data_IF_101524388335
#
_entry.id   IF_101524388335
#
_cell.length_a   1.000
_cell.length_b   1.000
_cell.length_c   1.000
_cell.angle_alpha   90.00
_cell.angle_beta   90.00
_cell.angle_gamma   90.00
#
_symmetry.space_group_name_H-M   'P 1'
#
loop_
_entity.id
_entity.type
_entity.pdbx_description
1 polymer ?
#
# COMPACT_ATOMS: atom_id res chain seq x y z
N UNK A 1 10.36 20.08 -24.55
CA UNK A 1 9.30 20.60 -23.38
C UNK A 1 7.85 20.35 -23.57
N UNK A 2 7.16 20.33 -24.62
CA UNK A 2 6.06 19.60 -25.51
C UNK A 2 6.00 18.04 -24.75
N UNK A 3 6.91 16.99 -24.92
CA UNK A 3 6.57 15.82 -24.44
C UNK A 3 6.42 16.02 -22.66
N UNK A 4 6.64 16.71 -21.73
CA UNK A 4 7.02 17.06 -20.92
C UNK A 4 5.62 17.20 -19.81
N UNK A 5 4.94 18.36 -20.92
CA UNK A 5 4.11 19.14 -20.36
C UNK A 5 2.31 17.89 -20.59
N UNK A 6 2.51 16.99 -22.36
CA UNK A 6 1.44 16.32 -22.69
C UNK A 6 2.03 15.17 -21.61
N UNK A 7 2.54 14.24 -21.05
CA UNK A 7 2.89 13.66 -19.98
C UNK A 7 2.48 13.95 -18.90
N UNK A 8 2.65 14.89 -18.05
CA UNK A 8 2.19 15.79 -16.98
C UNK A 8 0.44 15.25 -17.01
N UNK A 9 0.01 16.12 -18.37
CA UNK A 9 -1.36 15.97 -18.41
C UNK A 9 -1.92 14.99 -18.29
N UNK A 10 -1.42 14.40 -19.25
CA UNK A 10 -1.88 12.37 -19.52
C UNK A 10 -2.05 11.92 -17.62
N UNK A 11 -1.09 12.06 -17.09
CA UNK A 11 -0.76 11.79 -15.62
C UNK A 11 -2.15 12.33 -14.87
N UNK A 12 -1.97 13.64 -15.10
CA UNK A 12 -3.21 14.13 -14.74
C UNK A 12 -4.70 14.39 -14.93
N UNK A 13 -4.94 13.66 -15.96
CA UNK A 13 -6.19 13.59 -16.79
C UNK A 13 -7.56 12.86 -15.88
N UNK A 14 -7.09 11.80 -15.34
CA UNK A 14 -8.08 11.02 -14.67
C UNK A 14 -9.11 12.39 -13.50
N UNK A 15 -8.37 13.04 -13.33
CA UNK A 15 -9.50 13.72 -11.97
C UNK A 15 -9.36 15.58 -12.66
N UNK A 16 -8.81 15.69 -13.86
CA UNK A 16 -8.75 17.64 -14.18
C UNK A 16 -9.45 17.60 -15.49
N UNK A 17 -10.46 17.50 -15.47
CA UNK A 17 -11.59 17.73 -16.61
C UNK A 17 -11.44 19.22 -16.84
N UNK A 18 -11.00 19.98 -16.55
CA UNK A 18 -10.47 21.47 -17.19
C UNK A 18 -9.67 21.10 -17.94
N UNK A 19 -8.37 20.09 -17.89
CA UNK A 19 -7.26 20.68 -18.53
C UNK A 19 -7.43 19.66 -19.66
N UNK A 20 -8.47 18.85 -19.89
CA UNK A 20 -8.60 17.68 -21.11
C UNK A 20 -9.11 18.63 -22.30
N UNK A 21 -9.87 19.73 -21.81
CA UNK A 21 -10.31 20.74 -22.98
C UNK A 21 -9.59 21.92 -23.09
N UNK A 22 -8.72 21.79 -22.61
CA UNK A 22 -7.74 22.86 -23.50
C UNK A 22 -6.33 22.53 -23.76
N UNK A 23 -6.01 23.05 -25.02
CA UNK A 23 -5.08 22.69 -25.69
C UNK A 23 -3.93 23.85 -25.31
N UNK A 24 -2.53 22.86 -25.73
CA UNK A 24 -1.20 24.15 -25.79
C UNK A 24 -1.34 24.89 -26.68
N UNK A 25 -1.33 26.39 -26.43
CA UNK A 25 -0.78 27.23 -27.57
C UNK A 25 0.45 27.97 -27.83
N UNK A 26 1.13 28.18 -26.23
CA UNK A 26 2.62 28.77 -26.33
C UNK A 26 3.26 28.27 -24.48
N UNK A 27 4.57 27.88 -24.47
CA UNK A 27 5.13 28.13 -23.14
C UNK A 27 5.58 29.46 -23.48
N UNK A 28 5.32 30.05 -21.95
CA UNK A 28 5.55 31.13 -22.08
C UNK A 28 7.05 30.80 -20.81
N UNK A 29 8.52 31.06 -21.02
CA UNK A 29 9.40 31.10 -19.61
C UNK A 29 9.25 32.75 -19.05
N UNK A 30 9.58 32.86 -18.15
CA UNK A 30 9.49 34.28 -17.29
C UNK A 30 11.54 34.40 -17.11
N UNK A 31 11.56 35.03 -17.83
CA UNK A 31 13.17 35.35 -17.54
C UNK A 31 13.49 36.28 -16.58
N UNK A 32 12.36 36.93 -15.79
CA UNK A 32 12.77 37.68 -14.51
C UNK A 32 12.15 37.13 -13.28
N UNK A 33 12.26 36.05 -13.21
CA UNK A 33 11.62 34.81 -12.14
C UNK A 33 13.28 34.67 -11.40
N UNK A 34 13.28 35.63 -10.32
CA UNK A 34 14.08 35.25 -9.65
C UNK A 34 15.27 34.05 -9.04
N UNK A 35 14.77 33.25 -9.31
CA UNK A 35 15.02 31.70 -9.23
C UNK A 35 15.99 31.27 -10.87
N UNK A 36 15.41 31.70 -11.22
CA UNK A 36 16.17 31.66 -12.94
C UNK A 36 17.30 32.55 -12.89
N UNK A 37 17.02 33.63 -12.94
CA UNK A 37 18.46 34.42 -12.91
C UNK A 37 19.28 34.47 -11.60
N UNK A 38 18.84 33.94 -10.65
CA UNK A 38 19.83 33.40 -9.48
C UNK A 38 20.74 32.25 -9.69
N UNK A 39 19.92 31.38 -11.01
CA UNK A 39 20.40 29.93 -10.82
C UNK A 39 19.72 28.90 -10.19
N UNK A 40 18.81 29.21 -9.19
CA UNK A 40 18.42 28.50 -8.52
C UNK A 40 17.32 27.42 -9.38
N UNK A 41 18.02 26.44 -9.24
CA UNK A 41 16.62 25.27 -9.51
C UNK A 41 15.97 24.29 -8.83
N UNK A 42 16.17 24.58 -7.62
CA UNK A 42 14.92 24.30 -6.77
C UNK A 42 13.48 23.99 -6.84
N UNK A 43 13.37 25.65 -7.53
CA UNK A 43 11.65 25.87 -8.17
C UNK A 43 11.90 26.11 -9.76
N UNK A 44 10.99 25.03 -10.00
CA UNK A 44 10.83 25.73 -11.63
C UNK A 44 9.03 26.31 -11.93
N UNK A 45 9.41 27.44 -12.64
CA UNK A 45 7.64 27.89 -12.78
C UNK A 45 7.84 28.00 -14.08
N UNK A 46 7.07 27.55 -14.52
CA UNK A 46 6.40 27.43 -16.44
C UNK A 46 4.99 28.28 -16.24
N UNK A 47 5.14 29.10 -17.01
CA UNK A 47 3.45 29.26 -17.99
C UNK A 47 3.16 28.61 -18.66
N UNK A 48 2.14 28.44 -18.85
CA UNK A 48 1.34 27.52 -20.70
C UNK A 48 0.05 28.71 -20.83
N UNK A 49 0.50 29.46 -21.73
CA UNK A 49 -0.74 30.13 -22.52
C UNK A 49 -1.58 29.08 -23.53
N UNK A 50 -2.62 28.49 -22.85
CA UNK A 50 -3.49 27.42 -23.21
C UNK A 50 -4.88 28.11 -24.17
N UNK A 51 -5.47 27.43 -25.16
CA UNK A 51 -6.61 27.81 -24.91
C UNK A 51 -7.86 26.85 -25.49
N UNK A 52 -9.05 26.68 -25.26
CA UNK A 52 -10.17 26.10 -24.90
C UNK A 52 -10.49 25.29 -26.62
N UNK A 53 -10.76 24.03 -26.48
CA UNK A 53 -10.79 23.39 -27.38
C UNK A 53 -12.14 23.97 -28.41
N UNK A 54 -13.35 24.07 -27.53
CA UNK A 54 -14.15 24.30 -27.95
C UNK A 54 -14.63 26.18 -28.26
N UNK A 55 -14.09 26.92 -27.73
CA UNK A 55 -13.73 28.50 -28.26
C UNK A 55 -12.37 28.90 -28.37
N UNK A 56 -11.85 29.03 -29.48
CA UNK A 56 -10.36 29.17 -29.71
C UNK A 56 -10.17 30.49 -29.12
N UNK A 57 -11.31 31.85 -28.70
CA UNK A 57 -10.86 32.58 -28.32
C UNK A 57 -10.60 33.23 -26.94
N UNK A 58 -11.07 31.82 -26.12
CA UNK A 58 -11.53 31.62 -24.43
C UNK A 58 -9.63 31.07 -24.37
N UNK A 59 -9.16 32.09 -23.87
CA UNK A 59 -7.47 31.83 -23.34
C UNK A 59 -7.51 31.60 -22.12
N UNK A 60 -6.27 30.76 -21.67
CA UNK A 60 -6.02 30.77 -19.98
C UNK A 60 -4.85 30.70 -19.87
N UNK A 61 -4.49 31.20 -18.69
CA UNK A 61 -3.16 30.86 -18.39
C UNK A 61 -3.37 29.66 -17.24
N UNK A 62 -1.75 28.83 -17.54
CA UNK A 62 -1.81 27.65 -16.57
C UNK A 62 -0.16 27.99 -16.33
N UNK A 63 0.00 27.97 -15.05
CA UNK A 63 0.62 28.02 -14.39
C UNK A 63 1.29 26.72 -13.19
N UNK A 64 2.32 26.06 -13.73
CA UNK A 64 3.10 24.84 -13.63
C UNK A 64 4.14 25.30 -12.83
N UNK A 65 4.22 24.83 -11.02
CA UNK A 65 5.55 25.40 -10.36
C UNK A 65 5.60 23.68 -9.87
N UNK A 66 7.03 23.17 -9.95
CA UNK A 66 7.45 21.92 -9.52
C UNK A 66 8.44 22.66 -8.81
N UNK A 67 8.88 21.64 -7.38
CA UNK A 67 9.76 22.01 -6.24
C UNK A 67 9.63 20.59 -5.43
N UNK A 68 11.30 20.74 -5.65
CA UNK A 68 11.69 18.91 -4.34
C UNK A 68 11.21 19.58 -3.14
N UNK A 69 10.49 18.27 -2.47
CA UNK A 69 9.78 18.30 -1.07
C UNK A 69 10.35 16.91 -0.63
N UNK A 70 10.71 16.96 1.27
CA UNK A 70 10.26 15.70 1.28
C UNK A 70 8.93 15.53 1.77
N UNK A 71 8.21 14.26 1.54
CA UNK A 71 7.11 13.60 2.15
C UNK A 71 7.45 12.27 3.16
N UNK A 72 6.67 12.13 3.54
CA UNK A 72 5.83 11.98 4.95
C UNK A 72 4.83 11.26 5.07
N UNK A 73 4.48 9.60 5.07
CA UNK A 73 3.45 9.22 4.95
C UNK A 73 3.25 7.94 6.69
N UNK A 74 3.38 9.20 7.30
CA UNK A 74 3.25 8.24 8.83
C UNK A 74 2.38 7.08 9.14
N UNK A 75 1.49 6.77 8.57
CA UNK A 75 0.65 5.45 8.69
C UNK A 75 1.50 4.23 8.06
N UNK A 76 2.72 4.73 6.88
CA UNK A 76 3.26 3.67 6.40
C UNK A 76 5.01 3.73 6.82
N UNK A 77 5.04 4.49 8.28
CA UNK A 77 6.35 4.91 8.46
C UNK A 77 6.99 5.04 7.06
N UNK A 78 6.87 5.55 5.91
CA UNK A 78 7.48 5.72 4.47
C UNK A 78 8.05 7.13 4.52
N UNK A 79 9.13 7.35 4.27
CA UNK A 79 9.65 8.61 3.92
C UNK A 79 10.41 9.01 3.40
N UNK A 80 10.76 10.00 2.00
CA UNK A 80 11.51 10.22 1.05
C UNK A 80 11.54 11.67 0.26
N UNK A 81 12.31 11.57 -0.56
CA UNK A 81 11.99 13.31 -1.58
C UNK A 81 10.46 12.37 -2.23
N UNK A 82 10.07 13.99 -3.34
CA UNK A 82 9.38 14.22 -3.79
C UNK A 82 9.64 15.12 -4.61
N UNK A 83 8.61 15.15 -6.55
CA UNK A 83 8.63 16.63 -6.37
C UNK A 83 7.17 16.95 -6.41
N UNK A 84 6.85 17.94 -5.79
CA UNK A 84 5.41 18.89 -5.67
C UNK A 84 5.38 19.83 -6.73
N UNK A 85 3.99 19.29 -7.59
CA UNK A 85 3.81 19.88 -8.80
C UNK A 85 2.87 21.00 -8.22
N UNK A 86 2.67 22.26 -8.12
CA UNK A 86 1.13 22.76 -8.20
C UNK A 86 0.74 23.51 -9.55
N UNK A 87 -0.60 23.14 -9.99
CA UNK A 87 -1.26 23.61 -11.26
C UNK A 87 -1.76 24.42 -10.73
N UNK A 88 -1.94 25.61 -11.34
CA UNK A 88 -3.10 26.98 -11.05
C UNK A 88 -3.63 27.19 -12.88
N UNK A 89 -4.79 27.01 -12.56
CA UNK A 89 -5.26 27.66 -14.06
C UNK A 89 -6.10 28.95 -13.52
N UNK A 90 -5.85 29.97 -14.19
CA UNK A 90 -5.95 31.24 -14.32
C UNK A 90 -6.64 32.07 -15.45
N UNK A 91 -7.79 32.28 -15.38
CA UNK A 91 -8.54 33.18 -16.83
C UNK A 91 -8.50 34.06 -16.70
N UNK A 92 -8.16 35.12 -16.08
CA UNK A 92 -7.50 36.51 -16.16
C UNK A 92 -7.03 36.65 -14.61
N UNK A 93 -5.58 37.34 -15.48
CA UNK A 93 -4.60 37.54 -13.95
C UNK A 93 -5.44 38.72 -13.33
N UNK A 94 -6.12 39.39 -13.51
CA UNK A 94 -6.65 40.53 -12.35
C UNK A 94 -7.40 39.42 -11.62
N UNK A 95 -8.31 38.29 -12.21
CA UNK A 95 -9.14 38.00 -10.93
C UNK A 95 -8.37 36.71 -9.96
N UNK A 96 -7.29 36.36 -10.27
CA UNK A 96 -6.81 34.91 -9.52
C UNK A 96 -7.07 33.58 -10.38
N UNK A 97 -6.72 32.74 -9.01
CA UNK A 97 -6.18 31.54 -9.42
C UNK A 97 -7.88 31.08 -9.25
N UNK A 98 -8.46 30.62 -10.37
CA UNK A 98 -9.11 29.62 -10.38
C UNK A 98 -10.07 28.05 -9.83
N UNK A 99 -8.59 27.81 -10.58
CA UNK A 99 -8.40 25.98 -9.86
C UNK A 99 -7.00 25.85 -9.67
N UNK A 100 -6.92 25.27 -8.91
CA UNK A 100 -5.35 24.48 -8.15
C UNK A 100 -5.55 22.94 -7.57
N UNK A 101 -4.20 22.73 -8.37
CA UNK A 101 -4.18 20.81 -8.50
C UNK A 101 -2.81 20.49 -7.55
N UNK A 102 -2.38 20.04 -6.77
CA UNK A 102 -1.80 19.77 -6.21
C UNK A 102 -1.38 18.30 -7.11
N UNK A 103 -0.06 18.06 -7.72
CA UNK A 103 0.15 16.66 -8.45
C UNK A 103 1.85 16.53 -7.89
N UNK A 104 2.29 14.66 -7.40
CA UNK A 104 3.23 14.96 -6.58
C UNK A 104 3.88 13.54 -7.18
N UNK A 105 5.11 13.37 -7.65
CA UNK A 105 5.94 12.38 -7.63
C UNK A 105 6.24 11.82 -6.85
N UNK A 106 6.62 10.76 -6.25
CA UNK A 106 7.14 10.26 -5.10
C UNK A 106 8.21 9.39 -4.73
N UNK A 107 8.36 9.06 -6.19
CA UNK A 107 9.93 8.54 -7.14
C UNK A 107 11.05 8.83 -7.60
N UNK A 108 10.62 10.75 -7.30
CA UNK A 108 11.52 11.87 -7.75
C UNK A 108 12.75 11.91 -6.70
N UNK A 109 13.84 12.09 -6.46
CA UNK A 109 14.44 11.64 -8.02
C UNK A 109 14.93 10.50 -8.50
N UNK A 110 14.56 9.48 -7.93
CA UNK A 110 15.28 8.05 -8.09
C UNK A 110 14.64 7.69 -9.43
N UNK A 111 13.62 7.77 -10.20
CA UNK A 111 13.22 7.97 -11.50
C UNK A 111 13.47 8.86 -12.11
N UNK A 112 13.57 9.16 -13.50
CA UNK A 112 14.10 10.01 -14.54
C UNK A 112 13.14 11.02 -15.06
N UNK A 113 11.58 10.05 -14.95
CA UNK A 113 10.63 10.53 -15.76
C UNK A 113 9.72 10.19 -14.16
N UNK A 114 9.34 11.87 -13.95
CA UNK A 114 8.12 11.67 -12.69
C UNK A 114 7.23 11.30 -12.86
N UNK A 115 6.20 10.30 -12.36
CA UNK A 115 5.12 9.53 -12.48
C UNK A 115 4.28 11.05 -11.62
N UNK A 116 3.87 11.70 -12.09
CA UNK A 116 2.94 12.53 -11.35
C UNK A 116 1.31 12.03 -10.87
N UNK A 117 0.89 11.79 -9.54
CA UNK A 117 -0.18 11.30 -9.11
C UNK A 117 -1.36 12.69 -8.35
N UNK A 118 -2.24 13.02 -8.63
CA UNK A 118 -2.75 13.95 -7.91
C UNK A 118 -3.14 13.39 -6.73
N UNK A 119 -3.00 14.73 -6.05
CA UNK A 119 -3.41 15.06 -5.06
C UNK A 119 -4.40 16.72 -4.27
N UNK A 120 -5.25 15.98 -3.07
CA UNK A 120 -6.43 17.06 -2.44
C UNK A 120 -5.67 17.57 -1.41
N UNK A 121 -5.76 19.19 -1.54
CA UNK A 121 -5.38 19.96 -0.12
C UNK A 121 -6.10 19.86 0.92
N UNK A 122 -5.23 19.28 2.23
CA UNK A 122 -6.87 19.05 3.24
C UNK A 122 -6.46 20.23 4.50
N UNK A 123 -5.06 20.69 4.41
CA UNK A 123 -4.76 21.77 5.39
C UNK A 123 -2.92 22.10 6.04
N UNK A 124 -2.91 22.85 6.59
CA UNK A 124 -1.47 22.23 7.35
C UNK A 124 -1.93 21.52 8.50
N UNK A 125 -0.76 20.97 8.71
CA UNK A 125 -0.29 19.93 10.52
C UNK A 125 -0.04 21.28 11.18
N UNK A 126 0.16 20.87 12.54
CA UNK A 126 0.36 21.72 13.91
C UNK A 126 2.09 21.64 13.43
N UNK A 127 2.57 20.75 12.70
CA UNK A 127 3.91 20.63 12.69
C UNK A 127 4.63 21.51 11.75
N UNK A 128 3.62 22.78 11.26
CA UNK A 128 3.90 23.02 9.49
C UNK A 128 4.11 22.37 8.46
N UNK A 129 3.51 20.65 8.57
CA UNK A 129 3.32 20.40 7.22
C UNK A 129 2.16 20.79 6.15
N UNK A 130 2.42 20.78 5.01
CA UNK A 130 1.81 20.55 4.35
C UNK A 130 0.77 19.43 4.15
N UNK A 131 -0.64 19.17 4.21
CA UNK A 131 -1.60 17.72 4.33
C UNK A 131 -1.81 17.39 2.75
N UNK A 132 -1.33 16.72 1.83
CA UNK A 132 -2.34 16.37 0.62
C UNK A 132 -2.87 14.57 1.05
N UNK A 133 -3.65 15.19 -0.05
CA UNK A 133 -4.28 13.31 -0.08
C UNK A 133 -4.36 13.20 -1.03
N UNK A 134 -3.54 11.81 -1.39
CA UNK A 134 -3.83 11.13 -2.85
C UNK A 134 -5.34 11.03 -3.20
N UNK A 135 -5.21 10.94 -4.73
CA UNK A 135 -6.16 10.35 -5.51
C UNK A 135 -5.63 9.60 -6.65
N UNK A 136 -6.19 8.02 -6.48
CA UNK A 136 -6.02 7.12 -6.91
C UNK A 136 -5.71 7.52 -8.72
N UNK A 137 -5.53 6.77 -9.34
CA UNK A 137 -5.76 7.17 -11.12
C UNK A 137 -6.51 5.97 -11.56
N UNK A 138 -6.95 5.21 -10.97
CA UNK A 138 -8.14 4.03 -11.43
C UNK A 138 -8.54 3.10 -9.65
N UNK A 139 -9.73 3.87 -9.42
CA UNK A 139 -10.46 2.95 -8.25
C UNK A 139 -10.79 1.69 -8.28
N UNK A 140 -10.76 0.90 -9.44
CA UNK A 140 -11.18 -0.29 -9.82
C UNK A 140 -10.10 -1.04 -9.98
N UNK A 141 -8.75 -0.42 -10.97
CA UNK A 141 -8.06 -1.69 -11.14
C UNK A 141 -6.69 -2.01 -10.64
N UNK A 142 -6.08 -0.52 -9.57
CA UNK A 142 -5.34 -0.89 -8.49
C UNK A 142 -5.34 -1.99 -7.52
N UNK A 143 -6.14 -2.65 -6.94
CA UNK A 143 -6.29 -3.51 -6.04
C UNK A 143 -5.67 -4.80 -7.06
N UNK A 144 -4.75 -5.62 -7.02
CA UNK A 144 -4.84 -7.06 -7.71
C UNK A 144 -5.85 -7.55 -7.44
N UNK A 145 -6.82 -7.67 -8.24
CA UNK A 145 -7.72 -8.55 -7.66
C UNK A 145 -7.86 -9.76 -7.06
N UNK A 146 -7.48 -9.49 -5.53
CA UNK A 146 -6.99 -11.03 -4.95
C UNK A 146 -7.93 -12.28 -5.05
N UNK A 147 -9.45 -11.84 -5.06
CA UNK A 147 -10.10 -12.90 -5.65
C UNK A 147 -9.89 -13.66 -6.48
N UNK A 148 -9.44 -13.02 -7.69
CA UNK A 148 -8.78 -13.79 -9.07
C UNK A 148 -7.88 -14.57 -8.87
N UNK A 149 -6.68 -13.98 -7.99
CA UNK A 149 -5.43 -14.93 -7.38
C UNK A 149 -6.17 -15.95 -6.68
N UNK A 150 -7.14 -15.87 -5.57
CA UNK A 150 -7.50 -17.11 -5.27
C UNK A 150 -8.44 -18.37 -6.11
N UNK A 151 -9.56 -17.57 -6.90
CA UNK A 151 -9.60 -18.40 -7.63
C UNK A 151 -8.60 -19.05 -9.11
N UNK A 152 -7.39 -18.57 -9.13
CA UNK A 152 -6.58 -19.40 -9.81
C UNK A 152 -5.54 -20.32 -9.14
N UNK A 153 -5.51 -20.01 -7.83
CA UNK A 153 -5.36 -21.20 -6.63
C UNK A 153 -6.11 -22.23 -6.47
N UNK A 154 -7.60 -21.72 -6.54
CA UNK A 154 -8.29 -23.16 -6.71
C UNK A 154 -8.80 -23.72 -7.88
N UNK A 155 -8.06 -23.31 -9.11
CA UNK A 155 -7.77 -24.17 -10.10
C UNK A 155 -6.77 -25.26 -10.34
N UNK A 156 -5.44 -24.77 -9.82
CA UNK A 156 -4.29 -25.04 -9.54
C UNK A 156 -4.48 -26.33 -8.76
N UNK A 157 -5.25 -26.25 -8.01
CA UNK A 157 -5.69 -27.17 -6.77
C UNK A 157 -6.80 -28.29 -7.58
N UNK A 158 -7.63 -27.75 -8.00
CA UNK A 158 -8.57 -28.72 -8.93
C UNK A 158 -7.47 -29.07 -9.66
N UNK A 159 -6.64 -29.06 -10.68
CA UNK A 159 -5.88 -30.06 -11.73
C UNK A 159 -5.07 -30.76 -11.35
N UNK A 160 -4.71 -30.32 -9.72
CA UNK A 160 -3.96 -31.53 -9.19
C UNK A 160 -4.61 -32.38 -8.39
N UNK A 161 -5.97 -32.66 -8.27
CA UNK A 161 -6.78 -33.36 -7.97
C UNK A 161 -6.82 -33.10 -6.19
N UNK A 162 -6.77 -32.02 -5.84
CA UNK A 162 -6.26 -31.68 -4.48
C UNK A 162 -5.33 -32.05 -4.15
N UNK A 163 -4.28 -33.02 -4.43
CA UNK A 163 -3.07 -33.82 -3.62
C UNK A 163 -2.46 -32.92 -2.58
N UNK A 164 -2.36 -31.36 -3.12
CA UNK A 164 -1.37 -30.84 -2.38
C UNK A 164 -1.41 -30.38 -0.96
N UNK A 165 -3.05 -30.40 -0.71
CA UNK A 165 -3.66 -29.87 0.46
C UNK A 165 -3.77 -31.33 1.28
N UNK A 166 -4.20 -32.65 0.50
CA UNK A 166 -4.34 -34.23 0.89
C UNK A 166 -2.64 -34.04 1.75
N UNK A 167 -1.76 -34.18 1.16
CA UNK A 167 -0.37 -34.16 1.46
C UNK A 167 -0.08 -33.09 2.86
N UNK A 168 -0.60 -32.11 2.69
CA UNK A 168 -0.12 -31.05 3.97
C UNK A 168 -1.50 -31.90 4.87
N UNK A 169 -2.51 -31.91 4.74
CA UNK A 169 -3.83 -32.82 5.48
C UNK A 169 -2.84 -33.48 6.49
N UNK A 170 -2.31 -34.70 6.11
CA UNK A 170 -1.39 -36.44 5.94
C UNK A 170 -0.05 -35.04 6.78
N UNK A 171 0.69 -34.86 6.09
CA UNK A 171 1.92 -34.42 7.12
C UNK A 171 1.23 -33.33 8.79
N UNK A 172 0.59 -32.82 8.78
CA UNK A 172 -0.29 -32.56 9.77
C UNK A 172 -0.83 -33.41 11.32
N UNK A 173 -1.55 -34.68 10.21
CA UNK A 173 -1.94 -35.64 10.82
C UNK A 173 -0.91 -36.74 10.91
N UNK A 174 0.05 -36.81 10.46
CA UNK A 174 1.18 -38.01 11.04
C UNK A 174 2.12 -36.95 12.02
N UNK A 175 2.11 -35.82 12.16
CA UNK A 175 2.85 -35.21 12.92
C UNK A 175 1.74 -35.44 14.90
N UNK A 176 0.66 -35.27 14.48
CA UNK A 176 -0.14 -35.50 15.75
C UNK A 176 -0.30 -36.70 16.17
N UNK A 177 -0.48 -37.89 15.22
CA UNK A 177 -0.32 -39.22 15.56
C UNK A 177 0.50 -39.96 16.01
N UNK A 178 2.14 -39.62 15.61
CA UNK A 178 3.16 -39.68 15.64
C UNK A 178 3.54 -40.81 15.00
N UNK A 179 3.06 -41.41 13.38
CA UNK A 179 3.29 -41.99 12.83
C UNK A 179 4.84 -40.96 11.75
N UNK A 180 5.04 -41.38 10.80
CA UNK A 180 6.08 -41.67 9.97
C UNK A 180 5.86 -39.98 9.18
N UNK A 181 6.69 -39.12 9.10
CA UNK A 181 6.28 -38.03 8.71
C UNK A 181 6.16 -37.70 7.24
N UNK A 182 5.21 -37.29 6.37
CA UNK A 182 5.31 -37.15 5.19
C UNK A 182 5.88 -35.34 5.10
N UNK A 183 6.70 -35.71 3.87
CA UNK A 183 7.81 -34.73 4.02
C UNK A 183 6.82 -33.61 2.90
N UNK A 184 6.67 -32.00 3.09
CA UNK A 184 5.96 -31.50 1.81
C UNK A 184 6.51 -30.14 1.86
N UNK A 185 6.58 -29.68 0.91
CA UNK A 185 7.05 -27.72 1.03
C UNK A 185 6.30 -27.15 1.12
N UNK A 186 6.37 -26.57 2.49
CA UNK A 186 5.33 -26.00 3.45
C UNK A 186 4.84 -24.34 3.04
N UNK A 187 6.02 -23.68 2.54
CA UNK A 187 6.09 -22.05 1.82
C UNK A 187 5.30 -22.30 0.73
N UNK A 188 5.16 -23.43 0.03
CA UNK A 188 4.33 -23.31 -0.84
C UNK A 188 2.71 -23.23 -0.91
N UNK A 189 2.32 -24.53 0.23
CA UNK A 189 1.28 -24.58 1.08
C UNK A 189 0.49 -23.33 1.42
N UNK A 190 1.62 -22.86 2.20
CA UNK A 190 1.87 -21.26 3.12
C UNK A 190 1.05 -20.52 2.02
N UNK A 191 1.42 -20.27 0.97
CA UNK A 191 1.15 -19.03 0.27
C UNK A 191 0.15 -19.12 -0.18
N UNK A 192 -0.20 -20.84 -0.94
CA UNK A 192 -1.93 -20.79 -1.62
C UNK A 192 -2.92 -20.72 -1.01
N UNK A 193 -2.38 -21.04 0.30
CA UNK A 193 -3.58 -20.93 1.53
C UNK A 193 -3.66 -20.28 2.23
N UNK A 194 -2.71 -18.55 2.09
CA UNK A 194 -3.02 -17.94 2.26
C UNK A 194 -3.84 -16.18 1.54
N UNK A 195 -3.52 -17.25 0.24
CA UNK A 195 -3.64 -16.15 -1.10
C UNK A 195 -5.69 -16.63 -1.18
N UNK A 196 -5.68 -18.07 -1.16
CA UNK A 196 -7.19 -18.28 -1.05
C UNK A 196 -8.21 -17.78 0.44
N UNK A 197 -7.00 -18.14 1.31
CA UNK A 197 -7.99 -17.40 2.72
C UNK A 197 -8.15 -15.73 2.51
N UNK A 198 -7.30 -14.94 2.01
CA UNK A 198 -7.05 -13.71 1.58
C UNK A 198 -8.60 -13.26 0.47
N UNK A 199 -8.69 -13.94 -0.05
CA UNK A 199 -9.68 -14.08 -1.08
C UNK A 199 -11.25 -14.24 -0.58
N UNK A 200 -11.04 -15.19 0.06
CA UNK A 200 -12.36 -15.47 0.87
C UNK A 200 -12.93 -15.06 1.70
N UNK A 201 -11.86 -13.95 2.79
CA UNK A 201 -12.23 -12.23 3.32
C UNK A 201 -12.84 -11.61 2.81
N UNK A 202 -11.82 -10.97 1.69
CA UNK A 202 -12.56 -10.16 0.62
C UNK A 202 -13.85 -10.70 0.28
N UNK A 203 -14.22 -11.67 -0.26
CA UNK A 203 -15.75 -12.23 -0.65
C UNK A 203 -16.75 -11.50 0.61
N UNK A 204 -16.42 -12.69 2.27
CA UNK A 204 -17.30 -12.12 3.30
C UNK A 204 -17.36 -11.14 3.38
N UNK A 205 -15.93 -9.87 3.12
CA UNK A 205 -15.69 -8.60 3.52
C UNK A 205 -17.21 -7.79 2.12
N UNK A 206 -17.24 -7.90 0.84
CA UNK A 206 -18.26 -7.62 0.22
C UNK A 206 -19.77 -8.08 0.76
N UNK A 207 -20.20 -9.54 1.28
CA UNK A 207 -21.46 -9.92 1.68
C UNK A 207 -21.31 -8.95 2.82
N UNK A 208 -21.10 -8.90 3.97
CA UNK A 208 -21.46 -8.45 5.17
C UNK A 208 -21.39 -7.03 4.88
N UNK A 209 -20.63 -6.37 3.65
CA UNK A 209 -20.61 -4.45 3.51
C UNK A 209 -19.57 -4.12 4.94
N UNK A 210 -18.68 -4.69 5.26
CA UNK A 210 -17.55 -4.27 6.17
C UNK A 210 -16.42 -4.07 5.31
N UNK A 211 -15.23 -3.29 5.43
CA UNK A 211 -13.71 -3.28 5.24
C UNK A 211 -13.64 -3.92 5.99
N UNK A 212 -12.62 -4.51 5.90
CA UNK A 212 -11.33 -5.38 6.72
C UNK A 212 -10.09 -5.13 6.50
N UNK A 213 -9.12 -4.55 7.18
CA UNK A 213 -7.65 -4.18 7.71
C UNK A 213 -6.76 -5.34 6.86
N UNK A 214 -6.13 -5.46 5.73
CA UNK A 214 -5.06 -6.94 4.99
C UNK A 214 -4.29 -6.93 6.48
N UNK A 215 -3.83 -6.23 7.26
CA UNK A 215 -2.86 -6.33 8.50
C UNK A 215 -3.31 -7.21 9.61
N UNK A 216 -5.05 -7.05 9.64
CA UNK A 216 -5.54 -7.97 10.80
C UNK A 216 -5.53 -9.06 10.44
N UNK A 217 -6.21 -9.16 9.22
CA UNK A 217 -6.52 -10.38 8.24
C UNK A 217 -4.94 -11.43 8.49
N UNK A 218 -3.92 -11.24 7.79
CA UNK A 218 -2.72 -11.14 7.66
C UNK A 218 -2.36 -11.91 8.90
N UNK A 219 -2.36 -10.80 9.75
CA UNK A 219 -1.85 -11.17 11.38
C UNK A 219 -2.58 -12.29 11.92
N UNK A 220 -3.71 -12.64 12.15
CA UNK A 220 -4.49 -13.36 12.38
C UNK A 220 -4.45 -14.83 11.57
N UNK A 221 -4.25 -14.95 10.33
CA UNK A 221 -3.82 -16.22 10.12
C UNK A 221 -1.99 -16.49 10.06
N UNK A 222 -1.46 -15.83 10.41
CA UNK A 222 -0.16 -16.54 10.80
C UNK A 222 -0.39 -16.44 11.88
N UNK A 223 -0.81 -16.27 13.07
CA UNK A 223 -0.87 -16.36 14.27
C UNK A 223 -1.87 -18.20 14.34
N UNK A 224 -3.08 -18.07 13.91
CA UNK A 224 -3.47 -19.38 13.69
C UNK A 224 -2.62 -20.71 12.70
N UNK A 225 -1.92 -19.91 11.84
CA UNK A 225 -1.22 -20.86 10.91
C UNK A 225 -0.17 -21.68 11.74
N UNK A 226 0.54 -20.86 12.60
CA UNK A 226 1.79 -21.20 13.40
C UNK A 226 0.92 -22.32 14.38
N UNK A 227 0.38 -22.06 15.13
CA UNK A 227 -0.66 -22.47 16.21
C UNK A 227 -1.38 -23.82 15.68
N UNK A 228 -1.31 -23.77 14.28
CA UNK A 228 -2.78 -25.45 13.99
C UNK A 228 -2.56 -26.29 14.28
N UNK A 229 -1.08 -26.78 14.94
CA UNK A 229 -1.00 -28.59 15.02
C UNK A 229 -1.79 -28.13 17.06
N UNK A 230 -1.59 -26.87 17.58
CA UNK A 230 -1.81 -26.90 18.98
C UNK A 230 -3.45 -27.10 18.89
N UNK A 231 -3.87 -25.73 17.96
CA UNK A 231 -5.30 -26.21 17.72
C UNK A 231 -6.29 -27.29 17.31
N UNK A 232 -5.58 -28.54 16.84
CA UNK A 232 -5.80 -29.64 16.58
C UNK A 232 -5.86 -30.44 17.68
N UNK A 233 -5.03 -30.51 18.63
CA UNK A 233 -4.73 -31.67 19.74
C UNK A 233 -5.35 -31.06 20.88
N UNK A 234 -5.75 -29.65 20.56
CA UNK A 234 -6.63 -29.05 21.80
C UNK A 234 -8.28 -29.65 22.05
N UNK A 235 -8.73 -29.93 20.16
CA UNK A 235 -10.02 -30.65 20.14
C UNK A 235 -10.46 -31.35 20.33
N UNK A 236 -10.71 -32.51 20.82
CA UNK A 236 -10.53 -34.06 21.49
C UNK A 236 -11.52 -34.94 19.66
N UNK A 237 -12.79 -34.11 19.39
CA UNK A 237 -13.22 -35.10 18.11
C UNK A 237 -12.40 -34.86 17.50
N UNK A 238 -12.08 -33.35 16.94
CA UNK A 238 -10.87 -32.93 15.89
C UNK A 238 -9.97 -33.64 15.14
N UNK A 239 -8.97 -34.44 17.14
CA UNK A 239 -7.90 -35.12 16.95
C UNK A 239 -8.54 -36.51 16.31
N UNK A 240 -9.08 -36.90 16.87
CA UNK A 240 -9.18 -38.25 17.16
C UNK A 240 -9.91 -38.68 15.71
N UNK A 241 -10.40 -37.61 15.06
CA UNK A 241 -10.63 -38.35 13.82
C UNK A 241 -9.56 -37.98 12.48
N UNK A 242 -8.50 -37.00 13.27
CA UNK A 242 -7.39 -37.12 12.28
C UNK A 242 -6.25 -37.50 12.52
N UNK A 243 -6.57 -38.27 13.72
CA UNK A 243 -5.82 -39.69 14.29
C UNK A 243 -6.23 -40.90 13.70
N UNK A 244 -7.32 -41.20 13.72
CA UNK A 244 -7.99 -42.51 13.13
C UNK A 244 -7.58 -42.75 11.61
N UNK A 245 -7.88 -41.62 10.80
CA UNK A 245 -8.11 -41.67 9.23
C UNK A 245 -5.71 -41.99 8.90
N UNK A 246 -5.34 -41.22 9.90
CA UNK A 246 -3.80 -41.49 10.11
C UNK A 246 -3.54 -42.59 9.98
N UNK A 247 -4.31 -43.45 11.40
CA UNK A 247 -3.74 -44.46 11.80
C UNK A 247 -4.12 -45.86 10.93
N UNK A 248 -5.56 -45.69 10.12
CA UNK A 248 -5.75 -46.64 9.47
C UNK A 248 -5.24 -46.69 7.96
N UNK A 249 -4.71 -45.65 7.35
CA UNK A 249 -3.65 -45.32 6.43
C UNK A 249 -2.41 -45.72 7.28
N UNK A 250 -2.01 -45.97 7.65
CA UNK A 250 -0.61 -46.15 8.24
C UNK A 250 -0.48 -47.91 8.54
N UNK A 251 -1.91 -48.21 8.80
CA UNK A 251 -2.09 -50.09 8.87
C UNK A 251 -2.04 -50.27 7.78
N UNK A 252 -2.33 -49.67 6.44
CA UNK A 252 -2.18 -50.31 5.23
C UNK A 252 -1.12 -50.44 4.73
N UNK A 253 -0.19 -49.75 5.05
CA UNK A 253 1.44 -50.10 5.20
C UNK A 253 1.73 -51.50 5.22
N UNK A 254 1.31 -52.38 6.20
CA UNK A 254 1.47 -53.31 7.00
C UNK A 254 1.16 -54.39 5.83
N UNK A 255 1.80 -54.86 5.18
CA UNK A 255 1.54 -56.66 4.19
C UNK A 255 1.25 -57.23 4.93
N UNK A 256 0.42 -58.53 5.28
CA UNK A 256 0.88 -59.63 5.69
C UNK A 256 1.56 -60.57 4.76
N UNK A 257 2.60 -60.75 5.82
CA UNK A 257 3.58 -61.76 5.10
C UNK A 257 3.88 -63.43 5.31
N UNK A 258 4.19 -63.66 4.77
CA UNK A 258 4.25 -65.34 4.75
C UNK A 258 5.01 -65.27 5.99
N UNK A 259 5.26 -66.65 7.12
CA UNK A 259 6.01 -66.73 8.30
C UNK A 259 6.73 -66.68 7.70
N UNK A 260 7.65 -67.82 6.32
CA UNK A 260 8.74 -68.04 5.82
C UNK A 260 9.59 -67.21 5.50
N UNK A 261 8.88 -66.27 5.07
CA UNK A 261 8.96 -64.93 4.19
C UNK A 261 9.92 -63.40 5.46
N UNK A 262 8.97 -63.30 6.58
CA UNK A 262 9.18 -63.10 7.84
C UNK A 262 10.58 -63.64 8.91
N UNK A 263 10.67 -64.98 8.55
CA UNK A 263 11.74 -65.52 9.06
C UNK A 263 13.17 -65.20 8.09
N UNK A 264 13.28 -65.15 7.23
CA UNK A 264 14.34 -64.07 6.42
C UNK A 264 14.77 -62.65 6.72
N UNK A 265 14.11 -62.10 7.07
CA UNK A 265 14.51 -60.63 7.35
C UNK A 265 13.59 -59.99 9.06
N UNK A 266 14.58 -59.74 9.91
CA UNK A 266 14.59 -58.62 10.64
C UNK A 266 13.57 -57.19 10.23
N UNK A 267 13.80 -56.74 9.25
CA UNK A 267 12.92 -55.79 8.48
C UNK A 267 11.81 -55.75 8.18
N UNK A 268 10.84 -54.84 8.84
CA UNK A 268 9.53 -54.50 8.40
C UNK A 268 9.34 -54.53 6.98
N UNK A 269 8.41 -55.44 6.41
CA UNK A 269 7.80 -55.00 4.82
C UNK A 269 6.67 -54.21 4.68
N UNK A 270 7.26 -53.35 3.86
CA UNK A 270 5.98 -51.90 3.61
C UNK A 270 5.62 -52.76 1.84
N UNK A 271 3.97 -52.14 1.65
CA UNK A 271 3.69 -52.34 0.04
C UNK A 271 3.42 -51.29 -0.06
N UNK A 272 3.61 -50.76 -1.48
CA UNK A 272 3.13 -49.76 -2.00
C UNK A 272 1.46 -50.00 -2.17
N UNK A 273 0.76 -49.18 -1.37
CA UNK A 273 -1.05 -49.17 -1.43
C UNK A 273 -1.40 -48.35 -2.44
N UNK A 274 -2.44 -48.36 -2.83
CA UNK A 274 -3.37 -46.98 -3.51
C UNK A 274 -4.14 -46.51 -2.61
N UNK A 275 -3.56 -45.31 -2.39
CA UNK A 275 -4.58 -44.48 -0.91
C UNK A 275 -5.97 -44.25 -1.68
N UNK A 276 -6.91 -44.83 -0.79
CA UNK A 276 -8.02 -45.30 -0.88
C UNK A 276 -9.14 -43.31 -1.02
N UNK A 277 -9.97 -43.86 -1.57
CA UNK A 277 -10.68 -42.20 -1.80
C UNK A 277 -10.77 -41.31 -0.50
N UNK A 278 -10.60 -39.96 -0.95
CA UNK A 278 -10.20 -38.87 -0.08
C UNK A 278 -11.19 -38.64 0.65
N UNK A 279 -11.27 -38.91 2.00
CA UNK A 279 -12.26 -38.65 2.69
C UNK A 279 -12.41 -37.44 3.34
N UNK A 280 -13.76 -36.35 3.21
CA UNK A 280 -14.09 -35.02 3.16
C UNK A 280 -14.28 -34.88 4.60
N UNK A 281 -14.48 -35.78 5.51
CA UNK A 281 -14.03 -35.65 6.59
C UNK A 281 -13.10 -34.93 7.60
N UNK A 282 -11.90 -35.99 7.30
CA UNK A 282 -10.61 -36.13 7.32
C UNK A 282 -10.14 -34.85 7.06
N UNK A 283 -10.49 -34.30 5.84
CA UNK A 283 -10.28 -32.94 5.08
C UNK A 283 -10.33 -31.73 5.83
N UNK A 284 -11.70 -31.72 6.44
CA UNK A 284 -12.36 -30.40 7.38
C UNK A 284 -11.96 -30.76 8.74
N UNK A 285 -11.33 -31.78 9.01
CA UNK A 285 -11.30 -31.71 10.36
C UNK A 285 -9.59 -31.72 10.59
N UNK A 286 -8.66 -31.55 9.66
CA UNK A 286 -7.42 -31.06 9.07
C UNK A 286 -7.19 -29.59 9.16
N UNK A 287 -8.10 -28.99 7.95
CA UNK A 287 -8.39 -27.67 7.66
C UNK A 287 -9.02 -26.74 8.75
N UNK A 288 -9.68 -27.55 9.73
CA UNK A 288 -10.59 -26.92 11.19
C UNK A 288 -9.87 -25.42 11.54
N UNK A 289 -8.28 -25.45 12.36
CA UNK A 289 -7.92 -24.48 12.20
C UNK A 289 -8.25 -22.83 11.42
N UNK A 290 -8.35 -23.40 9.84
CA UNK A 290 -8.99 -22.29 8.98
C UNK A 290 -10.01 -21.69 8.92
N UNK A 291 -10.59 -22.39 9.49
CA UNK A 291 -12.58 -22.72 9.13
C UNK A 291 -12.50 -22.00 10.77
N UNK A 292 -11.72 -22.19 11.36
CA UNK A 292 -12.22 -21.01 12.38
C UNK A 292 -11.87 -19.69 12.54
N UNK A 293 -10.21 -19.85 11.83
CA UNK A 293 -9.86 -18.43 11.66
C UNK A 293 -11.09 -17.28 10.45
N UNK A 294 -11.59 -18.23 9.65
CA UNK A 294 -12.54 -17.51 9.03
C UNK A 294 -13.82 -17.42 9.95
N UNK A 295 -14.10 -17.89 10.94
CA UNK A 295 -15.74 -17.36 11.62
C UNK A 295 -15.17 -16.63 12.54
N UNK A 296 -13.98 -16.28 13.15
CA UNK A 296 -13.54 -15.06 13.84
C UNK A 296 -13.21 -13.87 13.03
N UNK A 297 -12.82 -14.20 11.62
CA UNK A 297 -13.05 -12.70 10.74
C UNK A 297 -14.73 -12.20 10.43
N UNK A 298 -14.99 -13.47 10.63
CA UNK A 298 -16.52 -12.86 10.26
C UNK A 298 -17.40 -12.26 11.45
N UNK A 299 -17.04 -12.94 12.59
CA UNK A 299 -17.27 -12.27 13.83
C UNK A 299 -16.82 -10.84 13.96
N UNK A 300 -15.66 -10.78 13.87
CA UNK A 300 -14.97 -9.50 13.95
C UNK A 300 -15.63 -8.63 13.33
N UNK A 301 -15.70 -8.93 11.51
CA UNK A 301 -16.58 -7.91 11.14
C UNK A 301 -17.71 -7.32 11.23
N UNK A 302 -18.68 -8.40 11.89
CA UNK A 302 -19.81 -8.17 12.22
C UNK A 302 -19.69 -7.06 13.77
N UNK A 303 -18.58 -7.61 14.65
CA UNK A 303 -18.48 -6.84 15.73
C UNK A 303 -18.27 -5.29 15.38
N UNK A 304 -17.29 -5.29 14.76
CA UNK A 304 -16.95 -3.84 13.77
C UNK A 304 -18.03 -2.98 13.37
N UNK A 305 -18.84 -3.79 12.66
CA UNK A 305 -20.21 -3.04 11.75
C UNK A 305 -20.89 -2.61 13.03
N UNK A 306 -20.90 -3.17 14.10
CA UNK A 306 -21.88 -2.68 15.20
C UNK A 306 -21.41 -1.73 16.05
N UNK A 307 -20.29 -1.63 16.46
CA UNK A 307 -19.26 -0.94 16.86
C UNK A 307 -19.34 0.66 16.07
N UNK A 308 -19.40 0.70 14.56
CA UNK A 308 -19.67 1.77 13.94
C UNK A 308 -21.05 2.70 13.83
N UNK A 309 -21.73 1.51 13.74
CA UNK A 309 -23.22 1.79 14.16
C UNK A 309 -23.17 2.42 15.60
N UNK A 310 -22.63 1.86 16.49
CA UNK A 310 -22.75 2.73 18.13
C UNK A 310 -21.95 4.12 17.99
N UNK A 311 -20.83 4.16 17.44
CA UNK A 311 -19.73 5.37 17.68
C UNK A 311 -19.48 5.33 16.19
N UNK A 312 -20.49 6.85 15.59
CA UNK A 312 -20.36 7.13 14.34
C UNK A 312 -19.06 7.75 14.46
N UNK A 313 -18.09 7.80 13.32
CA UNK A 313 -16.96 8.40 13.69
C UNK A 313 -17.32 9.83 13.15
N UNK A 314 -16.74 10.74 14.21
CA UNK A 314 -16.28 12.15 14.09
C UNK A 314 -16.20 12.92 12.80
N UNK A 315 -17.20 13.30 11.98
CA UNK A 315 -15.83 13.07 10.41
C UNK A 315 -15.78 15.11 10.74
N UNK A 316 -14.44 14.86 10.81
CA UNK A 316 -13.85 16.77 10.94
C UNK A 316 -14.41 17.32 9.64
N UNK A 317 -14.76 18.30 9.46
CA UNK A 317 -15.09 19.30 8.56
C UNK A 317 -13.59 20.31 8.90
N UNK A 318 -12.51 20.07 8.26
CA UNK A 318 -11.42 20.99 8.19
C UNK A 318 -12.30 22.03 7.15
N UNK A 319 -12.80 23.11 7.24
CA UNK A 319 -13.22 23.74 6.35
C UNK A 319 -12.36 24.14 5.13
N UNK A 320 -13.03 23.55 4.19
CA UNK A 320 -12.53 24.45 2.52
C UNK A 320 -13.60 25.92 2.76
N UNK A 321 -12.36 27.08 3.07
CA UNK A 321 -13.68 27.86 2.90
C UNK A 321 -13.75 28.20 1.26
N UNK A 322 -15.28 27.27 1.06
CA UNK A 322 -15.48 27.93 -0.25
C UNK A 322 -16.73 28.51 0.02
N UNK A 323 -17.24 29.62 -0.26
CA UNK A 323 -18.60 30.15 0.30
C UNK A 323 -19.46 29.83 -0.90
N UNK A 324 -20.73 28.93 -1.24
CA UNK A 324 -21.41 28.88 -1.96
C UNK A 324 -21.89 27.43 -2.05
N UNK A 325 -23.54 27.41 -2.31
CA UNK A 325 -24.36 26.16 -2.29
C UNK A 325 -24.60 25.35 -0.99
N UNK A 326 -25.54 25.17 0.07
CA UNK A 326 -27.36 25.35 -0.12
C UNK A 326 -27.86 24.49 -0.48
N UNK A 327 -28.71 24.00 0.40
CA UNK A 327 -29.77 22.57 0.13
C UNK A 327 -29.24 21.21 0.73
N UNK A 328 -28.37 20.52 -0.78
CA UNK A 328 -27.94 19.45 -0.16
C UNK A 328 -27.18 18.66 0.50
N UNK A 329 -26.94 19.50 1.68
CA UNK A 329 -26.37 18.87 3.01
C UNK A 329 -26.86 18.52 3.77
N UNK A 330 -28.02 18.30 3.94
CA UNK A 330 -28.82 16.51 4.69
C UNK A 330 -28.94 15.45 3.80
N UNK A 331 -28.71 15.79 2.48
CA UNK A 331 -28.18 14.49 1.64
C UNK A 331 -26.93 14.27 1.10
N UNK A 332 -26.19 15.12 1.55
CA UNK A 332 -25.13 15.07 1.70
C UNK A 332 -24.33 14.84 3.01
N UNK A 333 -25.15 14.75 4.56
CA UNK A 333 -24.65 14.47 5.40
C UNK A 333 -25.10 12.85 5.57
N UNK A 334 -26.84 12.11 5.29
CA UNK A 334 -26.46 11.07 5.12
C UNK A 334 -25.82 9.95 4.28
N UNK A 335 -25.42 10.37 3.34
CA UNK A 335 -24.08 9.87 2.82
C UNK A 335 -22.85 10.14 3.32
N UNK A 336 -22.36 10.91 3.90
CA UNK A 336 -21.25 11.07 4.13
C UNK A 336 -20.71 10.15 5.68
N UNK A 337 -22.10 9.69 6.07
CA UNK A 337 -22.10 9.26 7.34
C UNK A 337 -21.48 7.27 7.04
N UNK A 338 -21.61 6.69 5.38
CA UNK A 338 -21.04 5.64 5.30
C UNK A 338 -19.72 5.86 4.17
N UNK A 339 -19.41 6.78 4.10
CA UNK A 339 -18.57 7.07 2.90
C UNK A 339 -17.04 8.03 3.57
N UNK A 340 -16.16 7.24 3.64
CA UNK A 340 -14.46 8.15 3.68
C UNK A 340 -14.23 9.57 3.05
N UNK A 341 -13.59 10.16 3.76
CA UNK A 341 -13.35 11.73 2.89
C UNK A 341 -13.29 11.28 1.77
N UNK A 342 -12.25 10.39 1.28
CA UNK A 342 -11.51 9.57 -0.23
C UNK A 342 -13.16 9.93 -0.87
N UNK A 343 -13.89 9.00 -0.82
CA UNK A 343 -14.99 8.82 -1.91
C UNK A 343 -15.54 10.16 -2.16
N UNK A 344 -16.09 10.85 -1.04
CA UNK A 344 -16.66 12.18 -1.34
C UNK A 344 -15.86 12.77 -2.22
N UNK A 345 -14.46 12.63 -2.55
CA UNK A 345 -14.08 14.01 -2.83
C UNK A 345 -13.32 13.51 -4.35
N UNK A 346 -13.91 12.24 -4.68
CA UNK A 346 -13.56 11.84 -6.20
C UNK A 346 -15.10 11.72 -6.82
N UNK A 347 -15.98 11.64 -6.61
CA UNK A 347 -17.31 11.46 -6.68
C UNK A 347 -17.50 9.99 -7.39
N UNK A 348 -16.15 9.13 -7.08
CA UNK A 348 -16.76 7.64 -7.32
C UNK A 348 -17.85 7.17 -6.48
N UNK A 349 -18.80 7.22 -6.95
CA UNK A 349 -19.87 6.88 -5.61
C UNK A 349 -19.78 5.29 -6.04
N UNK A 350 -19.62 4.91 -6.97
CA UNK A 350 -20.28 3.44 -7.11
C UNK A 350 -18.83 2.49 -8.09
N UNK A 351 -18.46 1.76 -7.22
CA UNK A 351 -18.31 0.32 -7.67
C UNK A 351 -16.81 -0.58 -6.31
N UNK A 352 -16.09 -0.36 -5.50
CA UNK A 352 -14.89 -0.91 -4.44
C UNK A 352 -15.47 -0.64 -3.51
N UNK A 353 -16.78 -0.37 -2.75
CA UNK A 353 -17.28 -0.27 -1.58
C UNK A 353 -16.50 -1.36 -0.42
N UNK A 354 -17.08 -2.77 -0.48
CA UNK A 354 -16.11 -3.65 0.45
C UNK A 354 -15.20 -4.76 0.03
N UNK A 355 -14.04 -4.41 0.69
CA UNK A 355 -13.33 -5.82 0.19
C UNK A 355 -12.13 -5.92 1.50
N UNK A 356 -10.66 -6.53 1.36
CA UNK A 356 -9.76 -6.01 1.69
C UNK A 356 -9.19 -4.74 1.78
N UNK A 357 -9.47 -3.75 2.39
CA UNK A 357 -9.37 -2.33 2.16
C UNK A 357 -8.59 -1.87 3.85
N UNK A 358 -7.37 -1.31 3.94
CA UNK A 358 -6.97 -0.50 4.74
C UNK A 358 -7.81 0.80 5.58
N UNK A 359 -7.89 0.91 6.12
CA UNK A 359 -8.89 2.41 6.88
C UNK A 359 -7.87 3.15 7.05
N UNK A 360 -6.24 2.96 6.60
CA UNK A 360 -5.47 3.96 7.12
C UNK A 360 -6.16 5.27 5.62
N UNK A 361 -5.68 6.48 6.37
CA UNK A 361 -6.00 8.07 5.80
C UNK A 361 -4.82 8.18 4.97
N UNK A 362 -4.53 8.20 3.69
CA UNK A 362 -3.71 8.40 2.75
C UNK A 362 -3.08 9.88 2.53
N UNK A 363 -2.53 10.34 3.71
CA UNK A 363 -2.64 11.37 4.20
C UNK A 363 -1.04 11.57 3.98
N UNK A 364 -0.09 12.46 3.20
CA UNK A 364 0.99 12.38 2.86
C UNK A 364 1.69 14.26 3.21
N UNK A 365 2.68 14.02 4.11
CA UNK A 365 2.74 15.96 4.84
C UNK A 365 4.25 15.85 4.18
N UNK A 366 4.37 17.28 3.83
CA UNK A 366 5.44 17.58 3.04
C UNK A 366 6.51 18.69 4.14
N UNK A 367 7.59 18.49 3.66
CA UNK A 367 8.31 19.52 4.31
C UNK A 367 9.88 20.04 2.95
N UNK A 368 10.33 21.07 3.33
CA UNK A 368 11.33 20.92 2.43
C UNK A 368 12.68 20.84 2.74
N UNK A 369 13.95 20.30 1.84
CA UNK A 369 15.36 19.97 1.81
C UNK A 369 16.27 21.05 2.26
N UNK A 370 17.41 20.61 2.52
CA UNK A 370 18.73 21.77 1.95
C UNK A 370 20.04 20.96 1.60
N UNK A 371 20.43 21.30 0.54
CA UNK A 371 21.63 20.88 0.08
C UNK A 371 22.66 21.32 0.87
N UNK A 372 23.81 20.43 1.73
CA UNK A 372 24.74 20.99 2.00
C UNK A 372 26.14 20.97 1.44
N UNK A 373 26.80 22.35 1.29
CA UNK A 373 27.91 22.46 0.61
C UNK A 373 28.08 21.87 -0.99
N UNK A 374 26.45 21.95 -1.79
CA UNK A 374 26.20 21.13 -2.75
C UNK A 374 27.32 19.64 -3.15
N UNK A 375 26.58 19.06 -2.23
CA UNK A 375 27.54 17.53 -1.85
C UNK A 375 26.07 16.94 -1.38
N UNK A 376 25.42 17.11 -0.44
CA UNK A 376 24.85 16.56 0.68
C UNK A 376 23.55 16.79 0.87
N UNK A 377 22.57 16.27 -0.08
CA UNK A 377 20.77 16.31 0.51
C UNK A 377 20.50 16.12 1.89
N UNK A 378 20.04 16.97 2.71
CA UNK A 378 19.70 17.16 4.13
C UNK A 378 18.47 17.31 4.49
N UNK A 379 17.46 16.66 5.05
CA UNK A 379 16.02 17.22 5.41
C UNK A 379 16.25 18.56 6.58
N UNK A 380 15.92 19.53 6.26
CA UNK A 380 15.03 21.16 7.19
C UNK A 380 14.80 20.39 8.05
N UNK A 381 13.96 19.81 9.02
CA UNK A 381 13.92 19.22 10.65
C UNK A 381 15.34 18.47 11.10
N UNK A 382 16.34 17.93 10.19
CA UNK A 382 17.20 17.21 10.50
C UNK A 382 18.61 18.34 10.60
N UNK A 383 18.56 18.87 10.61
CA UNK A 383 19.47 20.27 10.47
C UNK A 383 20.33 20.96 12.13
N UNK A 384 18.64 21.05 13.07
CA UNK A 384 18.93 21.22 13.98
C UNK A 384 19.63 19.76 15.04
N UNK A 385 19.40 18.97 14.78
CA UNK A 385 20.43 17.60 15.14
C UNK A 385 21.25 16.98 14.64
N UNK A 386 21.80 17.65 13.19
CA UNK A 386 23.07 17.63 12.75
C UNK A 386 24.15 18.81 13.43
N UNK A 387 23.35 19.84 13.46
CA UNK A 387 24.29 20.70 14.32
C UNK A 387 24.51 20.21 15.93
N UNK A 388 23.93 19.75 16.47
CA UNK A 388 23.44 19.06 17.96
C UNK A 388 24.86 17.95 18.37
N UNK A 389 24.81 17.02 16.60
CA UNK A 389 25.49 16.27 16.75
C UNK A 389 27.05 16.51 16.74
N UNK A 390 26.88 17.56 15.95
CA UNK A 390 28.49 18.15 15.16
C UNK A 390 29.09 19.07 17.26
N UNK A 391 28.28 19.97 17.86
CA UNK A 391 28.67 20.62 18.68
C UNK A 391 29.11 19.62 19.94
N UNK A 392 28.21 18.30 20.46
CA UNK A 392 28.20 17.56 20.88
C UNK A 392 29.56 16.06 20.82
N UNK A 393 30.19 16.29 19.78
CA UNK A 393 31.02 14.89 19.10
C UNK A 393 29.70 13.56 19.13
N UNK A 394 28.59 13.29 19.76
CA UNK A 394 27.75 12.35 20.34
C UNK A 394 26.58 12.12 19.23
N UNK A 395 26.34 10.84 19.23
CA UNK A 395 25.02 10.90 18.00
C UNK A 395 24.27 10.03 18.56
N UNK A 396 23.26 10.73 19.41
CA UNK A 396 21.94 10.79 20.09
C UNK A 396 21.02 10.75 19.07
N UNK A 397 20.85 11.03 17.81
CA UNK A 397 19.62 10.28 16.84
C UNK A 397 20.48 9.81 15.33
N UNK A 398 20.01 9.40 14.94
CA UNK A 398 20.38 8.54 13.09
C UNK A 398 19.70 9.39 12.43
N UNK A 399 20.40 10.29 11.77
CA UNK A 399 20.51 11.62 10.93
C UNK A 399 21.08 10.85 9.45
N UNK A 400 20.55 10.53 8.62
CA UNK A 400 20.65 9.68 7.05
C UNK A 400 20.54 11.50 6.28
N UNK A 401 21.75 11.21 5.31
CA UNK A 401 22.05 12.22 4.52
C UNK A 401 22.31 11.68 2.83
N UNK A 402 22.06 12.00 1.92
CA UNK A 402 21.86 11.63 0.64
C UNK A 402 23.11 12.65 0.18
N UNK A 403 24.18 11.52 -1.02
CA UNK A 403 25.05 12.08 -1.20
C UNK A 403 24.41 12.96 -3.14
N UNK A 404 24.35 13.92 -3.73
CA UNK A 404 24.29 14.61 -4.93
C UNK A 404 25.02 14.55 -6.14
N UNK A 405 25.44 13.57 -6.45
CA UNK A 405 25.92 13.75 -8.06
C UNK A 405 25.54 14.34 -9.18
N UNK A 406 25.94 15.69 -9.61
CA UNK A 406 25.33 16.68 -10.40
C UNK A 406 23.79 16.56 -10.25
N UNK A 407 23.09 16.60 -11.12
CA UNK A 407 21.51 16.63 -11.10
C UNK A 407 20.39 15.17 -10.37
N UNK A 408 21.22 14.26 -9.82
CA UNK A 408 20.89 12.91 -9.31
C UNK A 408 21.28 13.30 -8.07
N UNK A 409 20.84 11.89 -7.22
CA UNK A 409 20.45 11.81 -5.58
C UNK A 409 21.10 10.56 -5.75
N UNK A 410 22.14 9.89 -4.87
CA UNK A 410 22.23 8.46 -4.61
C UNK A 410 21.30 7.89 -4.20
N UNK A 411 21.42 6.33 -4.68
CA UNK A 411 19.94 5.54 -3.72
C UNK A 411 20.44 5.62 -2.50
N UNK A 412 22.01 4.82 -2.08
CA UNK A 412 22.48 4.88 -0.67
C UNK A 412 22.25 6.34 0.39
N UNK A 413 21.75 6.05 1.26
CA UNK A 413 21.71 7.16 2.27
C UNK A 413 23.06 6.57 3.15
N UNK A 414 23.70 7.84 3.57
CA UNK A 414 24.75 7.85 4.27
C UNK A 414 24.36 8.16 6.07
N UNK A 415 24.92 7.60 6.89
CA UNK A 415 24.83 7.69 8.29
C UNK A 415 25.57 9.36 8.67
N UNK A 416 24.97 10.27 9.19
CA UNK A 416 25.65 11.13 9.64
C UNK A 416 26.29 11.51 10.92
N UNK A 417 28.13 11.40 11.10
CA UNK A 417 28.58 11.63 12.24
C UNK A 417 29.26 12.92 12.23
N UNK A 418 29.48 12.83 13.02
CA UNK A 418 30.10 14.16 14.45
C UNK A 418 31.86 15.41 13.20
N UNK A 419 32.04 14.16 12.13
CA UNK A 419 33.38 14.55 11.25
C UNK A 419 32.80 14.25 9.40
N UNK A 420 31.27 14.60 9.41
CA UNK A 420 30.79 13.93 8.31
C UNK A 420 30.40 15.61 7.40
N UNK A 421 30.33 16.70 8.41
CA UNK A 421 30.26 17.86 7.88
C UNK A 421 31.55 18.82 8.21
N UNK A 422 31.82 19.90 7.88
CA UNK A 422 32.78 20.89 8.84
C UNK A 422 31.70 22.10 8.86
N UNK A 423 31.81 22.95 9.79
CA UNK A 423 31.35 23.75 9.86
C UNK A 423 31.06 24.90 9.12
N UNK A 424 32.20 24.89 7.92
CA UNK A 424 32.04 25.86 6.91
C UNK A 424 30.89 25.30 5.78
N UNK A 425 30.61 23.63 6.30
CA UNK A 425 29.68 23.09 5.25
C UNK A 425 28.65 23.29 5.34
N UNK A 426 27.70 23.25 7.10
CA UNK A 426 27.00 23.89 7.76
C UNK A 426 26.63 25.56 7.30
N UNK A 427 27.47 26.73 7.22
CA UNK A 427 26.89 27.73 7.14
C UNK A 427 26.47 28.02 5.20
N UNK A 428 27.16 26.84 4.22
CA UNK A 428 27.08 26.90 2.86
C UNK A 428 25.73 25.99 2.80
N UNK A 429 24.48 26.38 3.19
CA UNK A 429 23.60 25.66 3.04
C UNK A 429 22.86 26.50 1.25
N UNK A 430 22.64 25.20 0.84
CA UNK A 430 22.08 26.05 -0.44
C UNK A 430 20.75 25.21 -0.55
N UNK A 431 19.88 25.03 -1.95
CA UNK A 431 19.07 24.86 -2.52
C UNK A 431 18.59 24.14 -3.79
N UNK A 432 19.90 24.22 -4.57
CA UNK A 432 20.34 24.92 -6.12
C UNK A 432 20.57 23.32 -6.98
N UNK A 433 20.76 22.16 -6.52
CA UNK A 433 21.47 21.17 -6.91
C UNK A 433 20.81 19.98 -8.04
N UNK A 434 19.50 19.94 -7.51
CA UNK A 434 18.39 18.88 -7.71
C UNK A 434 17.87 19.79 -9.41
N UNK A 435 18.27 19.32 -10.29
CA UNK A 435 18.36 19.42 -11.69
C UNK A 435 18.45 19.02 -12.82
#
# INVERSE_FOLDING_TARGET
>A
MTHGYMSMINDTSYNTTTLADLELVVVVVDGSFTQLVAGDLSTVRIFNLVRSREDSRDLYLVTVSLTAQDYEIREHEKEGPALLGILSVMRDMRQGIIEMFYMMALTYPYQRTPEFEIYSFVGISDESFLELRSTPKDPLTQPVNLVLRGVLVVISWYLNSFWTLFEFAMSNAAIVSGTDIVRVHRELVHADVLVVYLGLVALLSAAIRERIDPSIAIFLFEIIHKNRLSLIRGSPAVRNEVVEYSDSLFSLRNSNVSPVVEAMSPLNYWTAFQIPSKDGTFLAASFFPKITLLGTIAFYAVLRKVYRYIFPEEIRQRSSQSAEQSANEKTALLLKGNLTNFEISTGAELQTRFGIISDYKNYVYFKGYVIVNGKFLIKSKALPAVVTIKLLRSRFTNVYVYEVDGNTVKDTARLVFPETFSWSDLWRLNLTVLL
#
